data_IF_905489619716
#
_entry.id   IF_905489619716
#
_cell.length_a   1.000
_cell.length_b   1.000
_cell.length_c   1.000
_cell.angle_alpha   90.00
_cell.angle_beta   90.00
_cell.angle_gamma   90.00
#
_symmetry.space_group_name_H-M   'P 1'
#
loop_
_entity.id
_entity.type
_entity.pdbx_description
1 polymer ?
#
# COMPACT_ATOMS: atom_id res chain seq x y z
N UNK A 1 -25.05 7.47 -15.33
CA UNK A 1 -23.73 6.90 -16.38
C UNK A 1 -22.34 7.62 -15.50
N UNK A 2 -20.98 7.18 -15.64
CA UNK A 2 -19.87 7.69 -14.97
C UNK A 2 -18.72 7.95 -15.75
N UNK A 3 -18.34 9.46 -15.55
CA UNK A 3 -16.92 9.81 -16.06
C UNK A 3 -15.78 9.51 -15.85
N UNK A 4 -14.75 8.98 -16.09
CA UNK A 4 -13.86 8.57 -15.49
C UNK A 4 -12.81 9.41 -15.54
N UNK A 5 -11.86 10.01 -14.72
CA UNK A 5 -11.12 10.05 -14.29
C UNK A 5 -9.76 9.59 -14.10
N UNK A 6 -8.18 9.58 -14.55
CA UNK A 6 -7.63 9.08 -13.69
C UNK A 6 -6.66 10.26 -13.04
N UNK A 7 -6.31 10.26 -11.67
CA UNK A 7 -5.43 11.59 -11.42
C UNK A 7 -3.91 10.74 -10.52
N UNK A 8 -3.09 11.64 -10.94
CA UNK A 8 -2.08 11.31 -10.39
C UNK A 8 -1.73 11.84 -9.06
N UNK A 9 -1.50 11.37 -8.38
CA UNK A 9 -1.44 12.52 -6.98
C UNK A 9 0.15 12.85 -6.64
N UNK A 10 0.61 12.74 -7.54
CA UNK A 10 2.29 13.08 -7.57
C UNK A 10 2.73 14.27 -8.19
N UNK A 11 1.17 14.76 -9.52
CA UNK A 11 1.49 15.73 -10.40
C UNK A 11 1.41 17.22 -9.48
N UNK A 12 1.70 18.15 -9.82
CA UNK A 12 1.36 19.73 -9.10
C UNK A 12 0.35 19.95 -9.37
N UNK A 13 0.07 19.87 -10.77
CA UNK A 13 -1.56 20.24 -11.25
C UNK A 13 -2.81 19.40 -10.91
N UNK A 14 -2.58 18.78 -10.01
CA UNK A 14 -3.70 17.75 -9.40
C UNK A 14 -3.88 17.85 -7.77
N UNK A 15 -2.64 18.90 -7.61
CA UNK A 15 -2.49 18.99 -5.92
C UNK A 15 -3.89 19.54 -5.19
N UNK A 16 -4.23 20.42 -5.72
CA UNK A 16 -5.76 21.00 -5.94
C UNK A 16 -7.00 19.91 -5.51
N UNK A 17 -6.97 19.09 -6.90
CA UNK A 17 -8.06 17.95 -6.41
C UNK A 17 -7.24 17.06 -5.20
N UNK A 18 -6.22 16.19 -4.91
CA UNK A 18 -5.73 15.98 -4.50
C UNK A 18 -5.95 16.62 -2.73
N UNK A 19 -6.15 17.62 -2.89
CA UNK A 19 -6.18 18.01 -1.15
C UNK A 19 -7.26 18.15 -0.74
N UNK A 20 -8.81 18.14 -1.74
CA UNK A 20 -9.80 18.07 -1.75
C UNK A 20 -10.19 16.86 -1.07
N UNK A 21 -9.90 15.59 -2.00
CA UNK A 21 -9.76 13.99 -2.11
C UNK A 21 -8.91 13.16 -1.70
N UNK A 22 -8.34 13.29 -0.70
CA UNK A 22 -6.55 12.96 -0.66
C UNK A 22 -6.78 11.26 0.02
N UNK A 23 -6.28 10.91 -1.20
CA UNK A 23 -5.68 8.89 -1.09
C UNK A 23 -5.76 8.86 0.38
N UNK A 24 -5.88 8.15 0.76
CA UNK A 24 -5.49 6.84 1.68
C UNK A 24 -4.18 6.15 1.62
N UNK A 25 -4.51 5.34 0.44
CA UNK A 25 -3.77 4.31 -0.32
C UNK A 25 -3.87 4.23 -1.88
N UNK A 26 -2.78 3.58 -2.27
CA UNK A 26 -3.26 3.48 -3.62
C UNK A 26 -3.51 2.00 -4.43
N UNK A 27 -4.63 1.73 -5.38
CA UNK A 27 -5.46 2.98 -5.81
C UNK A 27 -6.56 3.46 -4.51
N UNK A 28 -6.95 4.38 -4.77
CA UNK A 28 -8.00 4.84 -3.89
C UNK A 28 -9.33 5.56 -5.18
N UNK A 29 -10.49 5.04 -5.26
CA UNK A 29 -11.35 5.60 -6.20
C UNK A 29 -12.63 5.70 -5.34
N UNK A 30 -12.73 7.33 -5.90
CA UNK A 30 -14.06 8.53 -5.38
C UNK A 30 -14.90 8.37 -6.70
N UNK A 31 -16.31 8.16 -6.04
CA UNK A 31 -17.40 9.03 -6.73
C UNK A 31 -17.82 9.96 -6.26
N UNK A 32 -17.91 11.35 -6.97
CA UNK A 32 -17.66 12.49 -6.54
C UNK A 32 -19.26 12.73 -7.26
N UNK A 33 -20.17 13.68 -6.40
CA UNK A 33 -21.40 14.32 -6.99
C UNK A 33 -21.01 15.83 -8.01
N UNK A 34 -21.20 15.68 -9.24
CA UNK A 34 -20.61 16.74 -10.06
C UNK A 34 -21.44 18.47 -9.49
N UNK A 35 -22.08 18.35 -8.58
CA UNK A 35 -23.22 19.22 -8.23
C UNK A 35 -22.45 19.73 -7.26
N UNK A 36 -22.51 19.20 -6.42
CA UNK A 36 -21.92 19.40 -4.78
C UNK A 36 -20.11 19.00 -4.62
N UNK A 37 -20.06 18.13 -5.32
CA UNK A 37 -18.93 17.95 -5.02
C UNK A 37 -18.33 16.85 -3.58
N UNK A 38 -19.46 16.13 -3.08
CA UNK A 38 -19.44 15.38 -2.19
C UNK A 38 -19.17 14.01 -2.31
N UNK A 39 -18.61 13.05 -1.76
CA UNK A 39 -18.29 11.94 -1.99
C UNK A 39 -19.38 10.80 -1.62
N UNK A 40 -19.76 10.35 -3.07
CA UNK A 40 -20.34 9.47 -2.99
C UNK A 40 -20.25 7.76 -2.86
N UNK A 41 -18.63 7.41 -2.81
CA UNK A 41 -18.53 6.67 -2.64
C UNK A 41 -16.86 6.36 -2.81
N UNK A 42 -16.29 6.01 -1.77
CA UNK A 42 -14.86 5.78 -1.70
C UNK A 42 -14.35 3.92 -1.83
N UNK A 43 -13.74 3.60 -2.47
CA UNK A 43 -12.83 2.42 -2.37
C UNK A 43 -11.65 2.60 -2.25
N UNK A 44 -10.74 1.38 -1.62
CA UNK A 44 -9.84 1.75 -1.06
C UNK A 44 -9.34 0.18 -1.66
N UNK A 45 -8.01 0.18 -2.46
CA UNK A 45 -7.14 -0.73 -2.54
C UNK A 45 -7.73 -1.46 -4.11
N UNK A 46 -7.14 -2.14 -4.68
CA UNK A 46 -7.61 -2.92 -5.86
C UNK A 46 -9.29 -3.46 -5.93
N UNK A 47 -9.76 -3.90 -7.01
CA UNK A 47 -11.55 -4.19 -6.96
C UNK A 47 -10.89 -4.74 -8.13
N UNK A 48 -11.66 -6.59 -7.93
CA UNK A 48 -12.25 -7.56 -8.95
C UNK A 48 -13.29 -5.86 -9.71
N UNK A 49 -13.68 -6.75 -11.09
CA UNK A 49 -14.59 -6.34 -11.86
C UNK A 49 -15.74 -6.06 -11.34
N UNK A 50 -16.36 -7.17 -10.61
CA UNK A 50 -18.10 -7.42 -9.85
C UNK A 50 -18.07 -6.67 -8.87
N UNK A 51 -16.88 -6.57 -7.87
CA UNK A 51 -16.71 -5.51 -6.84
C UNK A 51 -16.69 -4.22 -7.15
N UNK A 52 -15.93 -4.06 -8.41
CA UNK A 52 -16.34 -2.00 -8.74
C UNK A 52 -17.46 -1.67 -9.32
N UNK A 53 -17.89 -3.15 -10.17
CA UNK A 53 -19.53 -2.52 -10.54
C UNK A 53 -20.22 -2.41 -9.64
N UNK A 54 -20.11 -3.20 -8.24
CA UNK A 54 -21.13 -3.28 -6.88
C UNK A 54 -20.92 -2.13 -6.70
N UNK A 55 -20.20 -1.42 -6.28
CA UNK A 55 -19.34 -0.48 -5.86
C UNK A 55 -19.88 1.00 -6.21
N UNK A 56 -19.84 0.67 -7.66
CA UNK A 56 -20.47 2.11 -8.84
C UNK A 56 -22.05 2.08 -8.59
N UNK A 57 -22.51 0.85 -8.42
CA UNK A 57 -23.92 0.61 -8.02
C UNK A 57 -24.58 1.71 -6.82
N UNK A 58 -23.74 0.89 -6.14
CA UNK A 58 -24.46 1.74 -4.61
C UNK A 58 -24.17 3.38 -4.86
N UNK A 59 -23.11 3.94 -5.29
CA UNK A 59 -22.71 5.14 -5.49
C UNK A 59 -23.81 5.77 -6.04
N UNK A 60 -24.29 5.39 -7.06
CA UNK A 60 -25.64 6.10 -7.64
C UNK A 60 -27.02 5.92 -7.02
N UNK A 61 -26.93 4.95 -6.28
CA UNK A 61 -28.06 4.30 -5.36
C UNK A 61 -28.65 5.62 -4.80
N UNK A 62 -30.34 6.15 -4.52
CA UNK A 62 -30.53 6.75 -4.06
C UNK A 62 -30.44 5.73 -2.64
N UNK A 63 -30.10 6.65 -1.09
CA UNK A 63 -29.89 5.60 0.18
C UNK A 63 -30.19 6.73 0.96
N UNK A 64 -31.17 6.84 2.05
CA UNK A 64 -31.72 7.84 3.04
C UNK A 64 -30.50 7.87 4.26
N UNK A 65 -30.68 8.90 5.02
CA UNK A 65 -29.84 9.63 6.02
C UNK A 65 -29.25 8.49 6.73
N UNK A 66 -30.31 7.27 7.38
CA UNK A 66 -29.82 5.84 7.89
C UNK A 66 -30.08 4.97 7.31
N UNK A 67 -29.92 4.84 5.54
CA UNK A 67 -29.95 3.84 5.07
C UNK A 67 -28.38 3.22 5.63
N UNK A 68 -27.80 1.77 5.29
CA UNK A 68 -26.92 1.35 5.82
C UNK A 68 -25.87 1.87 4.96
N UNK A 69 -26.04 2.19 3.32
CA UNK A 69 -24.99 2.50 2.71
C UNK A 69 -25.07 3.88 2.43
N UNK A 70 -26.50 4.88 2.67
CA UNK A 70 -26.21 5.98 3.48
C UNK A 70 -25.28 6.66 4.07
N UNK A 71 -25.28 5.51 5.91
CA UNK A 71 -24.25 5.58 6.66
C UNK A 71 -22.67 5.25 6.03
N UNK A 72 -22.71 4.54 5.22
CA UNK A 72 -21.06 4.18 5.11
C UNK A 72 -20.45 4.86 3.77
N UNK A 73 -21.99 5.54 2.98
CA UNK A 73 -21.04 6.93 2.38
C UNK A 73 -20.69 8.29 3.14
N UNK A 74 -21.42 8.20 4.27
CA UNK A 74 -20.99 9.65 5.15
C UNK A 74 -19.81 9.30 6.12
N UNK A 75 -19.50 7.57 6.34
CA UNK A 75 -18.28 7.37 6.82
C UNK A 75 -17.20 7.71 6.20
N UNK A 76 -17.59 6.99 4.43
CA UNK A 76 -16.06 7.56 3.80
C UNK A 76 -15.71 8.96 3.73
N UNK A 77 -16.95 9.67 3.40
CA UNK A 77 -16.61 11.28 3.48
C UNK A 77 -15.87 11.73 4.59
N UNK A 78 -16.08 11.34 6.16
CA UNK A 78 -15.80 11.58 7.39
C UNK A 78 -14.15 11.21 7.14
N UNK A 79 -13.81 10.14 6.91
CA UNK A 79 -12.84 9.40 6.41
C UNK A 79 -11.71 10.28 5.51
N UNK A 80 -12.44 11.05 4.41
CA UNK A 80 -11.29 11.89 3.77
C UNK A 80 -11.21 12.63 4.35
N UNK A 81 -12.44 13.45 4.65
CA UNK A 81 -11.77 15.06 6.06
C UNK A 81 -10.74 15.00 6.75
N UNK A 82 -10.44 13.57 7.05
CA UNK A 82 -9.78 13.72 8.35
C UNK A 82 -10.37 13.13 9.98
N UNK A 83 -11.62 12.74 10.01
CA UNK A 83 -12.37 13.09 11.15
C UNK A 83 -12.71 11.71 11.59
N UNK A 84 -11.23 10.65 11.78
CA UNK A 84 -11.38 9.24 11.88
C UNK A 84 -12.77 8.99 13.02
N UNK A 85 -12.80 9.63 13.92
CA UNK A 85 -13.57 9.22 15.54
C UNK A 85 -14.91 9.00 14.74
N UNK A 86 -15.44 10.24 13.62
CA UNK A 86 -16.35 10.19 13.48
C UNK A 86 -17.12 9.21 12.48
N UNK A 87 -15.75 8.81 11.46
CA UNK A 87 -15.90 7.88 10.83
C UNK A 87 -15.99 6.49 10.82
N UNK A 88 -15.35 6.30 12.19
CA UNK A 88 -15.41 4.56 12.64
C UNK A 88 -16.68 4.57 13.20
N UNK A 89 -17.30 5.64 13.89
CA UNK A 89 -18.81 5.14 14.54
C UNK A 89 -19.74 5.36 13.19
N UNK A 90 -19.63 6.06 12.69
CA UNK A 90 -20.57 5.61 11.05
C UNK A 90 -20.81 4.55 10.45
N UNK A 91 -19.05 3.72 10.23
CA UNK A 91 -19.06 2.31 9.53
C UNK A 91 -19.50 1.71 10.44
N UNK A 92 -19.53 1.31 11.93
CA UNK A 92 -20.08 0.17 12.89
C UNK A 92 -21.40 0.49 12.32
N UNK A 93 -22.31 1.90 12.93
CA UNK A 93 -23.54 2.27 12.71
C UNK A 93 -24.04 1.25 11.09
N UNK A 94 -23.56 1.58 9.72
CA UNK A 94 -23.50 1.10 8.40
C UNK A 94 -23.41 -0.85 8.47
N UNK A 95 -22.38 -1.06 9.38
CA UNK A 95 -22.50 -2.45 9.35
C UNK A 95 -23.17 -3.51 10.59
N UNK A 96 -24.24 -2.57 10.96
CA UNK A 96 -25.08 -3.31 12.33
C UNK A 96 -26.40 -2.69 11.63
N UNK A 97 -26.67 -1.88 11.16
CA UNK A 97 -27.64 -2.17 10.32
C UNK A 97 -27.54 -2.71 8.88
N UNK A 98 -27.27 -2.93 8.21
CA UNK A 98 -26.12 -3.48 6.55
C UNK A 98 -26.94 -4.64 6.97
N UNK A 99 -27.54 -5.69 5.89
CA UNK A 99 -27.62 -7.41 5.90
C UNK A 99 -26.09 -8.02 6.42
N UNK A 100 -26.29 -8.98 6.42
CA UNK A 100 -24.98 -9.87 6.62
C UNK A 100 -24.24 -10.39 5.05
N UNK A 101 -25.15 -10.90 4.02
CA UNK A 101 -24.44 -10.49 3.07
C UNK A 101 -24.29 -9.52 2.21
N UNK A 102 -23.94 -8.46 3.06
CA UNK A 102 -23.75 -6.94 1.98
C UNK A 102 -22.48 -7.47 1.44
N UNK A 103 -22.11 -7.43 -0.43
CA UNK A 103 -20.92 -7.11 -0.37
C UNK A 103 -19.44 -6.41 -0.59
N UNK A 104 -19.95 -5.14 0.32
CA UNK A 104 -19.09 -4.31 0.68
C UNK A 104 -18.74 -4.80 2.13
N UNK A 105 -19.36 -5.35 2.46
CA UNK A 105 -19.12 -5.81 4.35
C UNK A 105 -17.64 -6.27 4.93
N UNK A 106 -17.25 -6.93 3.55
CA UNK A 106 -15.28 -6.79 3.99
C UNK A 106 -14.55 -5.64 4.09
N UNK A 107 -14.92 -4.53 2.98
CA UNK A 107 -14.41 -3.47 2.76
C UNK A 107 -14.68 -2.59 3.89
N UNK A 108 -15.40 -2.43 4.25
CA UNK A 108 -15.72 -1.65 5.61
C UNK A 108 -15.39 -2.01 7.03
N UNK A 109 -15.13 -3.27 6.89
CA UNK A 109 -14.59 -4.00 7.96
C UNK A 109 -13.24 -3.79 8.38
N UNK A 110 -12.52 -3.52 6.84
CA UNK A 110 -11.24 -3.31 6.81
C UNK A 110 -11.01 -1.75 7.36
N UNK A 111 -11.96 -1.24 6.54
CA UNK A 111 -11.90 0.78 6.76
C UNK A 111 -12.07 0.74 7.67
N UNK A 112 -13.25 -0.07 8.96
CA UNK A 112 -13.28 0.30 10.19
C UNK A 112 -12.06 0.10 11.48
N UNK A 113 -11.47 -1.06 11.26
CA UNK A 113 -10.27 -1.48 11.77
C UNK A 113 -9.23 -0.77 11.34
N UNK A 114 -8.97 -0.31 10.29
CA UNK A 114 -7.54 0.99 9.85
C UNK A 114 -7.71 2.07 10.15
N UNK A 115 -9.31 2.32 10.66
CA UNK A 115 -9.41 3.75 11.88
C UNK A 115 -9.04 3.68 12.43
N UNK A 116 -9.61 2.51 13.54
CA UNK A 116 -9.08 2.33 14.77
C UNK A 116 -7.85 2.13 15.65
N UNK A 117 -6.64 1.24 14.29
CA UNK A 117 -5.74 1.77 14.18
C UNK A 117 -4.90 3.08 14.33
N UNK A 118 -5.27 3.70 13.41
CA UNK A 118 -4.80 4.98 13.23
C UNK A 118 -5.16 5.69 14.80
N UNK A 119 -5.88 5.97 15.55
CA UNK A 119 -6.13 6.43 16.11
C UNK A 119 -5.45 5.73 17.55
N UNK A 120 -4.85 5.27 17.09
CA UNK A 120 -3.87 4.60 18.37
C UNK A 120 -5.08 3.36 18.99
N UNK A 121 -5.85 3.19 18.84
CA UNK A 121 -6.94 2.03 19.96
C UNK A 121 -6.61 0.56 19.29
N UNK A 122 -5.49 -0.20 19.83
CA UNK A 122 -4.55 -1.19 19.36
C UNK A 122 -5.91 -1.77 19.81
N UNK A 123 -6.31 -2.36 21.33
CA UNK A 123 -6.92 -3.26 21.64
C UNK A 123 -8.54 -3.39 20.97
N UNK A 124 -8.91 -2.43 21.33
CA UNK A 124 -10.10 -2.00 20.50
C UNK A 124 -10.31 -3.08 18.86
N UNK A 125 -8.99 -2.41 18.51
CA UNK A 125 -8.90 -2.88 16.77
C UNK A 125 -8.18 -4.52 16.97
N UNK A 126 -7.65 -5.17 17.95
CA UNK A 126 -6.99 -6.10 17.83
C UNK A 126 -8.71 -6.96 18.17
N UNK A 127 -9.21 -6.73 18.92
CA UNK A 127 -10.61 -7.26 19.51
C UNK A 127 -11.31 -7.52 18.29
N UNK A 128 -12.20 -6.65 17.69
CA UNK A 128 -12.39 -6.15 16.26
C UNK A 128 -11.97 -7.29 15.48
N UNK A 129 -10.99 -7.23 14.83
CA UNK A 129 -10.58 -7.84 13.72
C UNK A 129 -10.59 -9.47 14.46
N UNK A 130 -10.34 -9.86 15.32
CA UNK A 130 -10.38 -10.80 15.55
C UNK A 130 -11.66 -11.32 15.82
N UNK A 131 -12.94 -10.72 15.92
CA UNK A 131 -13.97 -11.07 15.94
C UNK A 131 -14.50 -10.82 14.10
N UNK A 132 -14.09 -10.48 13.42
CA UNK A 132 -14.75 -10.24 12.69
C UNK A 132 -13.61 -11.00 11.00
N UNK A 133 -12.37 -12.10 11.58
CA UNK A 133 -11.61 -12.37 10.87
C UNK A 133 -12.12 -13.73 10.13
N UNK A 134 -13.32 -14.13 10.61
CA UNK A 134 -13.90 -15.64 9.97
C UNK A 134 -14.74 -14.70 8.46
N UNK A 135 -15.55 -13.78 8.73
CA UNK A 135 -15.68 -13.10 7.74
C UNK A 135 -14.93 -12.26 6.66
N UNK A 136 -13.80 -11.67 6.90
CA UNK A 136 -12.33 -11.05 6.29
C UNK A 136 -12.42 -12.36 5.08
N UNK A 137 -12.11 -13.73 5.81
CA UNK A 137 -11.74 -14.50 5.13
C UNK A 137 -12.58 -15.04 4.57
N UNK A 138 -13.69 -15.39 4.48
CA UNK A 138 -15.13 -15.83 3.49
C UNK A 138 -14.90 -15.04 1.99
N UNK A 139 -14.99 -15.64 0.68
CA UNK A 139 -14.72 -15.29 -0.45
C UNK A 139 -14.19 -14.95 -1.15
N UNK A 140 -12.41 -15.45 -0.89
CA UNK A 140 -11.84 -15.09 -1.34
C UNK A 140 -11.25 -13.71 -1.99
N UNK A 141 -11.82 -12.85 -1.04
CA UNK A 141 -11.40 -11.43 -1.56
C UNK A 141 -10.17 -10.67 -1.62
N UNK A 142 -9.84 -9.58 -2.10
CA UNK A 142 -8.54 -9.27 -2.66
C UNK A 142 -8.74 -8.54 -1.44
N UNK A 143 -9.90 -7.69 -0.25
CA UNK A 143 -9.75 -7.49 0.97
C UNK A 143 -9.06 -8.32 1.84
N UNK A 144 -8.92 -9.11 1.65
CA UNK A 144 -8.52 -10.26 2.78
C UNK A 144 -7.04 -9.85 3.16
N UNK A 145 -6.20 -9.30 2.20
CA UNK A 145 -5.06 -9.36 2.77
C UNK A 145 -4.87 -8.03 3.67
N UNK A 146 -5.43 -6.82 3.41
CA UNK A 146 -5.68 -5.35 3.34
C UNK A 146 -5.83 -5.82 5.11
N UNK A 147 -7.55 -6.39 5.26
CA UNK A 147 -7.80 -7.03 6.41
C UNK A 147 -6.61 -7.25 7.38
N UNK A 148 -6.53 -8.07 7.55
CA UNK A 148 -4.78 -9.13 7.77
C UNK A 148 -3.66 -8.16 7.85
N UNK A 149 -3.26 -7.58 7.06
CA UNK A 149 -2.57 -6.84 7.26
C UNK A 149 -2.81 -6.08 8.54
N UNK A 150 -3.88 -4.87 8.68
CA UNK A 150 -4.39 -4.25 9.26
C UNK A 150 -4.61 -5.36 10.89
N UNK A 151 -5.01 -6.42 10.93
CA UNK A 151 -5.11 -7.27 12.46
C UNK A 151 -3.67 -7.09 12.51
N UNK A 152 -2.56 -7.82 11.88
CA UNK A 152 -1.60 -7.84 12.37
C UNK A 152 -0.67 -6.39 12.74
N UNK A 153 -0.84 -5.67 12.41
CA UNK A 153 -0.03 -3.44 13.08
C UNK A 153 -1.11 -3.84 14.30
N UNK A 154 -2.67 -4.37 14.36
CA UNK A 154 -3.10 -3.71 15.64
C UNK A 154 -2.51 -4.84 16.67
N UNK A 155 -2.78 -6.19 16.29
CA UNK A 155 -2.16 -7.38 17.54
C UNK A 155 -0.23 -7.10 17.52
N UNK A 156 0.17 -6.75 16.58
CA UNK A 156 1.69 -6.47 17.02
C UNK A 156 2.25 -5.09 18.14
N UNK A 157 1.51 -4.40 17.63
CA UNK A 157 1.36 -2.92 19.19
C UNK A 157 0.44 -3.51 20.36
N UNK A 158 0.52 -4.61 20.57
CA UNK A 158 -0.30 -5.21 21.99
C UNK A 158 1.23 -6.31 22.83
N UNK A 159 1.39 -6.24 24.02
CA UNK A 159 1.98 -7.28 24.31
C UNK A 159 1.90 -8.62 23.95
N UNK A 160 2.75 -9.33 23.37
CA UNK A 160 3.54 -10.83 23.48
C UNK A 160 2.66 -11.62 24.29
N UNK A 161 1.61 -12.00 24.04
CA UNK A 161 0.76 -13.33 24.19
C UNK A 161 0.70 -14.18 24.15
N UNK A 162 0.25 -15.33 24.31
CA UNK A 162 -0.31 -16.81 24.13
C UNK A 162 -1.26 -16.82 23.02
N UNK A 163 -2.29 -15.59 23.18
CA UNK A 163 -3.87 -15.18 22.62
C UNK A 163 -3.78 -14.70 21.32
N UNK A 164 -2.30 -13.67 21.33
CA UNK A 164 -1.33 -13.18 20.22
C UNK A 164 -1.42 -13.97 19.07
N UNK A 165 -0.41 -15.06 19.67
CA UNK A 165 0.33 -15.83 18.90
C UNK A 165 -1.16 -16.64 18.16
N UNK A 166 -1.78 -17.52 18.74
CA UNK A 166 -2.67 -18.07 18.28
C UNK A 166 -3.84 -17.09 17.14
N UNK A 167 -4.26 -15.91 17.71
CA UNK A 167 -4.79 -14.96 16.46
C UNK A 167 -3.89 -14.87 14.96
N UNK A 168 -2.36 -14.41 15.74
CA UNK A 168 -1.78 -14.58 13.84
C UNK A 168 -1.64 -15.97 13.41
N UNK A 169 -1.78 -17.11 14.34
CA UNK A 169 -1.77 -18.27 13.55
C UNK A 169 -2.79 -18.85 12.65
N UNK A 170 -4.13 -17.89 13.62
CA UNK A 170 -5.40 -18.68 12.58
C UNK A 170 -5.23 -17.65 11.64
N UNK A 171 -5.23 -16.56 11.68
CA UNK A 171 -4.93 -15.07 10.52
C UNK A 171 -4.32 -15.88 9.17
N UNK A 172 -2.88 -16.72 9.64
CA UNK A 172 -2.23 -17.26 8.32
C UNK A 172 -2.52 -18.18 8.28
N UNK A 173 -2.95 -19.01 8.96
CA UNK A 173 -3.90 -20.68 8.18
C UNK A 173 -5.46 -20.30 7.26
N UNK A 174 -5.77 -19.13 7.68
CA UNK A 174 -6.99 -18.62 6.75
C UNK A 174 -6.48 -18.38 5.38
N UNK A 175 -5.48 -17.17 5.65
CA UNK A 175 -5.05 -16.90 4.15
C UNK A 175 -4.35 -17.92 3.26
N UNK A 176 -3.54 -18.83 4.15
CA UNK A 176 -3.70 -20.17 3.21
C UNK A 176 -4.87 -21.19 2.63
N UNK A 177 -5.67 -20.63 3.14
CA UNK A 177 -7.08 -21.17 2.73
C UNK A 177 -7.41 -20.41 1.72
N UNK A 178 -7.12 -19.17 1.56
CA UNK A 178 -7.87 -18.35 0.80
C UNK A 178 -6.97 -18.71 -0.89
N UNK A 179 -5.33 -18.39 -0.69
CA UNK A 179 -4.68 -18.99 -1.45
C UNK A 179 -4.73 -20.07 -2.19
N UNK A 180 -5.08 -21.21 -1.57
CA UNK A 180 -5.67 -23.10 -1.80
C UNK A 180 -6.75 -22.82 -2.12
N UNK A 181 -7.71 -21.62 -2.70
CA UNK A 181 -8.96 -21.75 -3.01
C UNK A 181 -9.01 -21.92 -4.80
N UNK A 182 -9.60 -23.15 -5.05
CA UNK A 182 -9.89 -23.24 -6.91
C UNK A 182 -11.13 -23.27 -7.68
N UNK A 183 -11.71 -22.40 -8.27
CA UNK A 183 -10.49 -21.73 -9.35
C UNK A 183 -10.25 -20.25 -8.48
N UNK A 184 -9.13 -19.81 -8.37
CA UNK A 184 -8.39 -18.68 -8.17
C UNK A 184 -9.26 -17.38 -8.25
N UNK A 185 -10.32 -16.85 -8.07
CA UNK A 185 -10.64 -15.05 -8.74
C UNK A 185 -9.45 -13.89 -8.55
N UNK A 186 -8.55 -14.71 -7.84
CA UNK A 186 -7.69 -13.46 -7.29
C UNK A 186 -6.31 -13.07 -8.23
N UNK A 187 -6.35 -12.23 -8.41
CA UNK A 187 -4.92 -11.39 -9.39
C UNK A 187 -3.67 -11.77 -8.59
N UNK A 188 -2.48 -12.03 -9.81
CA UNK A 188 -1.39 -11.97 -9.34
C UNK A 188 -0.90 -11.14 -8.01
N UNK A 189 -1.22 -9.50 -8.46
CA UNK A 189 -0.76 -8.78 -7.46
C UNK A 189 -1.48 -8.96 -5.94
N UNK A 190 -3.25 -9.64 -5.78
CA UNK A 190 -3.78 -10.27 -4.73
C UNK A 190 -3.08 -11.02 -4.05
N UNK A 191 -2.60 -12.35 -4.68
CA UNK A 191 -1.94 -13.29 -4.65
C UNK A 191 -0.88 -13.09 -3.89
N UNK A 192 0.70 -12.06 -4.71
CA UNK A 192 0.96 -11.96 -4.42
C UNK A 192 1.19 -10.95 -2.92
N UNK A 193 0.41 -10.25 -2.82
CA UNK A 193 0.10 -9.18 -1.65
C UNK A 193 -0.64 -10.52 -0.65
N UNK A 194 -0.85 -11.08 -0.41
CA UNK A 194 -1.30 -12.17 0.08
C UNK A 194 -0.20 -13.13 0.79
N UNK A 195 0.54 -13.40 0.31
CA UNK A 195 2.01 -14.08 0.61
C UNK A 195 3.19 -13.31 1.47
N UNK A 196 2.59 -12.14 1.13
CA UNK A 196 3.67 -10.97 1.69
C UNK A 196 2.74 -11.13 2.96
N UNK A 197 2.29 -10.63 3.12
CA UNK A 197 1.24 -10.64 4.45
C UNK A 197 1.28 -12.06 5.29
N UNK A 198 1.41 -13.39 4.39
CA UNK A 198 1.52 -14.75 5.32
C UNK A 198 2.87 -14.99 6.12
N UNK A 199 3.73 -13.94 5.10
CA UNK A 199 5.26 -14.21 5.42
C UNK A 199 5.31 -13.34 6.77
N UNK A 200 4.92 -12.12 7.00
CA UNK A 200 4.29 -11.21 7.84
C UNK A 200 3.79 -11.94 9.09
N UNK A 201 3.12 -12.55 8.84
CA UNK A 201 2.64 -13.20 10.41
C UNK A 201 3.21 -14.38 10.96
N UNK A 202 3.58 -15.31 10.09
CA UNK A 202 5.32 -16.17 10.02
C UNK A 202 6.35 -15.76 11.05
N UNK A 203 6.29 -14.43 10.49
CA UNK A 203 7.99 -13.76 11.25
C UNK A 203 7.50 -13.43 12.19
N UNK A 204 6.39 -12.48 12.60
CA UNK A 204 5.81 -12.38 13.94
C UNK A 204 5.69 -13.62 14.90
N UNK A 205 5.26 -14.66 14.31
CA UNK A 205 5.26 -15.96 15.03
C UNK A 205 6.79 -16.75 15.31
N UNK A 206 7.80 -15.95 14.62
CA UNK A 206 9.21 -16.31 14.85
C UNK A 206 9.56 -17.84 14.11
N UNK A 207 8.34 -18.04 13.22
CA UNK A 207 8.48 -19.18 12.29
C UNK A 207 9.21 -18.48 10.82
N UNK A 208 10.49 -18.88 11.14
CA UNK A 208 11.45 -18.31 10.00
C UNK A 208 10.92 -19.49 8.70
N UNK A 209 11.25 -20.52 9.01
CA UNK A 209 10.81 -21.83 8.20
C UNK A 209 9.22 -21.31 7.09
N UNK A 210 8.41 -21.10 7.48
CA UNK A 210 7.40 -20.67 7.27
C UNK A 210 7.15 -19.64 6.64
N UNK A 211 8.04 -18.72 6.96
CA UNK A 211 8.10 -17.23 6.07
C UNK A 211 8.91 -17.10 4.75
N UNK A 212 9.78 -17.90 5.00
CA UNK A 212 10.44 -18.37 3.77
C UNK A 212 10.36 -18.85 2.86
N UNK A 213 8.92 -20.46 3.17
CA UNK A 213 8.16 -20.99 2.26
C UNK A 213 7.13 -19.80 1.58
N UNK A 214 6.54 -18.76 2.18
CA UNK A 214 5.81 -17.71 1.80
C UNK A 214 6.77 -17.13 1.30
N UNK A 215 7.77 -16.72 1.02
CA UNK A 215 8.56 -15.63 0.39
C UNK A 215 9.00 -16.73 -1.17
N UNK A 216 9.34 -17.81 -0.89
CA UNK A 216 9.62 -18.39 -2.38
C UNK A 216 8.64 -18.97 -3.09
N UNK A 217 7.31 -19.48 -2.89
CA UNK A 217 5.91 -19.04 -3.71
C UNK A 217 6.09 -17.59 -3.82
N UNK A 218 5.85 -16.89 -3.49
CA UNK A 218 5.43 -15.47 -4.09
C UNK A 218 6.66 -15.07 -5.30
N UNK A 219 7.68 -15.33 -4.96
CA UNK A 219 9.00 -14.77 -5.67
C UNK A 219 8.45 -15.86 -7.14
N UNK A 220 8.24 -16.83 -6.78
CA UNK A 220 7.89 -18.35 -7.99
C UNK A 220 6.14 -17.62 -8.83
N UNK A 221 5.59 -17.09 -7.65
CA UNK A 221 4.54 -16.37 -8.68
C UNK A 221 4.89 -15.44 -9.36
N UNK A 222 5.21 -14.25 -8.92
CA UNK A 222 6.04 -13.15 -9.72
C UNK A 222 6.73 -13.18 -10.51
N UNK A 223 7.62 -14.24 -10.88
CA UNK A 223 8.39 -14.74 -11.91
C UNK A 223 7.66 -15.33 -13.10
N UNK A 224 5.97 -16.04 -12.86
CA UNK A 224 5.46 -16.28 -13.72
C UNK A 224 5.05 -15.38 -14.39
N UNK A 225 4.73 -14.65 -14.07
CA UNK A 225 3.73 -13.00 -14.11
C UNK A 225 5.11 -12.17 -15.01
N UNK A 226 6.12 -12.38 -14.30
CA UNK A 226 6.85 -11.50 -15.20
C UNK A 226 7.27 -11.69 -16.72
N UNK A 227 7.45 -13.40 -17.04
CA UNK A 227 7.60 -14.04 -17.94
C UNK A 227 6.40 -13.60 -19.08
N UNK A 228 5.27 -13.52 -18.68
CA UNK A 228 4.19 -12.94 -19.59
C UNK A 228 3.17 -12.04 -19.84
N UNK A 229 3.93 -11.39 -19.15
CA UNK A 229 3.66 -9.60 -19.26
C UNK A 229 4.35 -8.59 -19.92
N UNK A 230 4.01 -7.57 -20.79
CA UNK A 230 4.60 -6.86 -21.09
C UNK A 230 5.37 -6.01 -20.48
N UNK A 231 5.97 -4.74 -20.84
CA UNK A 231 6.98 -3.79 -20.25
C UNK A 231 6.07 -2.97 -18.79
N UNK A 232 4.95 -2.66 -19.31
CA UNK A 232 4.08 -1.81 -18.33
C UNK A 232 3.97 -3.07 -17.34
N UNK A 233 3.46 -3.81 -17.55
CA UNK A 233 3.00 -5.08 -16.34
C UNK A 233 3.98 -5.51 -15.64
N UNK A 234 5.19 -5.66 -16.27
CA UNK A 234 6.54 -5.86 -15.54
C UNK A 234 6.84 -4.79 -14.54
N UNK A 235 6.62 -3.65 -14.99
CA UNK A 235 6.74 -2.65 -13.98
C UNK A 235 6.12 -2.55 -12.70
N UNK A 236 4.53 -3.14 -12.51
CA UNK A 236 3.66 -3.23 -11.66
C UNK A 236 4.39 -4.18 -10.76
N UNK A 237 5.17 -5.32 -11.32
CA UNK A 237 5.75 -6.09 -10.46
C UNK A 237 7.07 -6.04 -10.34
N UNK A 238 7.54 -4.82 -10.14
CA UNK A 238 9.01 -4.99 -10.01
C UNK A 238 9.35 -4.52 -8.72
N UNK A 239 8.43 -3.81 -8.03
CA UNK A 239 8.53 -3.60 -6.64
C UNK A 239 8.47 -4.78 -5.70
N UNK A 240 7.33 -5.53 -5.55
CA UNK A 240 7.24 -7.01 -5.39
C UNK A 240 8.38 -7.74 -4.95
N UNK A 241 8.87 -7.43 -6.15
CA UNK A 241 10.03 -8.84 -6.80
C UNK A 241 11.22 -8.42 -6.05
N UNK A 242 11.72 -6.64 -5.98
CA UNK A 242 12.57 -6.87 -5.65
C UNK A 242 12.73 -6.42 -4.00
N UNK A 243 11.11 -6.62 -3.21
CA UNK A 243 11.43 -6.93 -2.27
C UNK A 243 11.43 -7.89 -1.34
N UNK A 244 10.68 -9.21 -2.30
CA UNK A 244 10.76 -10.55 -1.61
C UNK A 244 12.21 -11.03 -2.26
N UNK A 245 12.86 -10.69 -3.47
CA UNK A 245 14.44 -11.17 -3.57
C UNK A 245 15.57 -10.80 -2.55
N UNK A 246 15.03 -9.23 -1.98
CA UNK A 246 15.67 -9.08 -0.64
C UNK A 246 15.39 -9.70 0.48
N UNK A 247 14.56 -10.04 0.60
CA UNK A 247 14.06 -10.69 2.11
C UNK A 247 15.20 -12.05 1.77
N UNK A 248 14.87 -12.79 0.75
CA UNK A 248 15.42 -13.95 0.31
C UNK A 248 17.08 -14.23 0.05
N UNK A 249 17.62 -13.01 0.23
CA UNK A 249 19.21 -12.58 -0.06
C UNK A 249 19.35 -13.22 -1.86
N UNK A 250 18.55 -12.93 -2.70
CA UNK A 250 18.25 -13.57 -3.83
C UNK A 250 17.93 -12.31 -4.74
N UNK A 251 18.44 -11.19 -4.56
CA UNK A 251 18.37 -9.75 -5.25
C UNK A 251 19.21 -9.41 -6.42
N UNK A 252 20.31 -10.31 -6.08
CA UNK A 252 21.46 -10.67 -7.53
C UNK A 252 20.88 -11.14 -9.19
N UNK A 253 19.94 -12.15 -8.46
CA UNK A 253 19.18 -13.50 -9.35
C UNK A 253 18.26 -11.54 -10.89
N UNK A 254 17.45 -10.75 -9.88
CA UNK A 254 16.75 -9.55 -10.76
C UNK A 254 17.49 -8.47 -11.41
N UNK A 255 18.50 -8.59 -11.64
CA UNK A 255 19.29 -7.27 -11.86
C UNK A 255 19.23 -7.11 -13.93
N UNK A 256 19.04 -8.55 -14.10
CA UNK A 256 19.16 -8.46 -15.82
C UNK A 256 17.90 -7.95 -16.31
N UNK A 257 17.14 -8.60 -15.30
CA UNK A 257 15.12 -7.96 -15.27
C UNK A 257 15.07 -7.03 -15.56
N UNK A 258 15.84 -6.07 -14.64
CA UNK A 258 15.66 -4.64 -14.17
C UNK A 258 16.16 -3.76 -15.00
N UNK A 259 17.88 -4.01 -15.53
CA UNK A 259 18.32 -3.12 -16.58
C UNK A 259 17.13 -3.47 -17.75
N UNK A 260 17.36 -4.61 -18.46
CA UNK A 260 16.23 -4.65 -19.80
C UNK A 260 14.20 -3.92 -19.27
N UNK A 261 13.79 -3.87 -18.27
CA UNK A 261 12.68 -2.84 -18.05
C UNK A 261 12.95 -1.41 -18.14
N UNK A 262 14.07 -0.68 -17.45
CA UNK A 262 14.84 -0.18 -17.48
C UNK A 262 14.64 0.82 -18.68
N UNK A 263 15.51 -0.02 -19.84
CA UNK A 263 15.34 0.02 -21.14
C UNK A 263 14.26 0.17 -21.52
N UNK A 264 13.48 -0.69 -21.81
CA UNK A 264 12.34 -0.69 -22.37
C UNK A 264 11.61 0.53 -22.21
N UNK A 265 11.34 1.43 -20.72
CA UNK A 265 10.40 2.24 -20.40
C UNK A 265 11.38 3.36 -20.11
N UNK A 266 12.08 3.96 -21.06
CA UNK A 266 13.11 5.05 -20.38
C UNK A 266 12.07 5.94 -19.84
N UNK A 267 11.43 6.64 -19.93
CA UNK A 267 10.55 7.45 -19.51
C UNK A 267 10.06 7.36 -18.16
N UNK A 268 9.89 6.27 -17.49
CA UNK A 268 9.35 6.08 -16.68
C UNK A 268 10.39 5.91 -15.09
N UNK A 269 10.24 6.59 -14.23
CA UNK A 269 11.38 7.11 -13.10
C UNK A 269 11.28 5.38 -12.22
N UNK A 270 10.38 4.80 -12.10
CA UNK A 270 10.00 3.25 -11.47
C UNK A 270 11.08 2.25 -11.68
N UNK A 271 11.47 2.03 -12.86
CA UNK A 271 12.44 0.86 -13.36
C UNK A 271 14.05 1.07 -13.18
N UNK A 272 14.26 2.50 -13.70
CA UNK A 272 15.61 3.11 -12.93
C UNK A 272 15.79 2.85 -11.14
N UNK A 273 14.95 3.30 -10.72
CA UNK A 273 14.74 3.39 -9.24
C UNK A 273 15.07 1.98 -8.55
N UNK A 274 14.45 1.22 -8.92
CA UNK A 274 14.23 0.22 -8.45
C UNK A 274 15.72 -1.13 -9.04
N UNK A 275 16.35 -0.50 -9.88
CA UNK A 275 17.65 -0.91 -10.72
C UNK A 275 18.60 -0.56 -9.66
N UNK A 276 18.13 1.12 -9.17
CA UNK A 276 19.48 1.98 -8.30
C UNK A 276 19.64 1.38 -6.74
N UNK A 277 18.06 1.07 -6.40
CA UNK A 277 17.61 0.54 -5.04
C UNK A 277 18.46 -1.34 -4.91
N UNK A 278 17.74 -1.99 -6.24
CA UNK A 278 18.47 -3.09 -6.34
C UNK A 278 19.97 -3.03 -5.83
N UNK A 279 20.88 -2.51 -6.89
CA UNK A 279 22.47 -2.31 -6.47
C UNK A 279 23.22 -1.84 -5.68
N UNK A 280 22.53 -1.21 -4.82
CA UNK A 280 22.48 -0.39 -3.64
C UNK A 280 22.12 -1.51 -2.51
N UNK A 281 20.89 -2.38 -2.53
CA UNK A 281 21.36 -3.70 -1.47
C UNK A 281 22.50 -4.63 -1.73
N UNK A 282 22.76 -4.65 -3.03
CA UNK A 282 24.29 -5.56 -3.29
C UNK A 282 24.92 -4.84 -2.51
N UNK A 283 25.62 -3.57 -2.33
CA UNK A 283 26.39 -3.28 -2.27
C UNK A 283 27.26 -2.68 -3.72
N UNK A 284 26.59 -2.87 -4.64
CA UNK A 284 26.94 -2.19 -6.06
C UNK A 284 26.88 -0.66 -5.80
N UNK A 285 27.92 0.02 -5.14
CA UNK A 285 27.08 1.49 -4.91
C UNK A 285 27.33 2.28 -6.31
N UNK A 286 28.65 2.15 -6.72
CA UNK A 286 29.14 2.93 -8.27
C UNK A 286 27.93 2.68 -9.10
N UNK A 287 27.78 1.28 -9.14
CA UNK A 287 26.90 1.22 -10.45
C UNK A 287 25.33 1.47 -10.21
N UNK A 288 25.23 1.68 -9.27
CA UNK A 288 23.65 2.49 -8.81
C UNK A 288 23.54 3.55 -9.14
N UNK A 289 24.85 4.43 -8.96
CA UNK A 289 24.57 6.03 -9.03
C UNK A 289 23.69 6.17 -10.39
N UNK A 290 24.33 6.43 -11.58
CA UNK A 290 23.20 6.65 -12.85
C UNK A 290 21.82 6.13 -12.92
N UNK A 291 21.19 4.73 -12.65
CA UNK A 291 19.89 4.51 -12.14
C UNK A 291 19.45 5.36 -11.50
N UNK A 292 20.38 6.14 -10.22
CA UNK A 292 19.33 6.84 -9.47
C UNK A 292 19.35 8.39 -9.88
N UNK A 293 20.18 8.68 -10.53
CA UNK A 293 20.38 9.81 -11.04
C UNK A 293 18.83 10.12 -11.82
N UNK A 294 19.17 9.08 -12.88
CA UNK A 294 17.83 8.77 -14.12
C UNK A 294 16.83 8.88 -13.12
N UNK A 295 16.43 8.35 -12.05
CA UNK A 295 15.34 8.18 -11.42
C UNK A 295 14.90 9.72 -10.59
N UNK A 296 16.23 9.88 -9.98
CA UNK A 296 15.55 11.51 -9.61
C UNK A 296 15.06 12.34 -10.93
N UNK A 297 16.17 12.66 -12.10
CA UNK A 297 15.46 13.18 -13.09
C UNK A 297 14.12 12.79 -14.12
N UNK A 298 13.58 11.69 -13.86
CA UNK A 298 12.51 11.50 -14.24
C UNK A 298 11.05 11.65 -13.26
N UNK A 299 11.55 11.90 -11.98
CA UNK A 299 10.49 11.42 -10.84
C UNK A 299 9.93 12.81 -10.72
N UNK A 300 8.66 13.20 -9.93
CA UNK A 300 8.08 14.17 -9.60
C UNK A 300 7.22 14.12 -8.68
N UNK A 301 6.83 15.22 -7.68
CA UNK A 301 6.19 15.12 -6.50
C UNK A 301 6.91 14.52 -4.83
N UNK A 302 5.87 13.39 -4.26
CA UNK A 302 6.45 12.71 -3.00
C UNK A 302 7.99 12.30 -3.64
N UNK A 303 7.61 11.39 -5.07
CA UNK A 303 8.81 10.40 -4.77
C UNK A 303 9.86 10.66 -5.44
N UNK A 304 9.85 12.04 -5.77
CA UNK A 304 10.97 12.82 -6.36
C UNK A 304 12.24 12.98 -5.25
N UNK A 305 11.48 13.44 -3.87
CA UNK A 305 12.28 13.75 -2.32
C UNK A 305 12.71 11.86 -1.79
N UNK A 306 11.63 10.76 -2.25
CA UNK A 306 12.27 9.68 -2.55
C UNK A 306 13.61 9.16 -3.49
N UNK A 307 13.47 9.81 -4.63
CA UNK A 307 14.51 8.68 -5.34
C UNK A 307 15.83 9.64 -4.88
N UNK A 308 15.91 11.14 -4.51
CA UNK A 308 16.93 11.87 -3.89
C UNK A 308 17.44 11.10 -3.15
N UNK A 309 16.36 10.73 -1.94
CA UNK A 309 17.07 9.87 -0.75
C UNK A 309 17.84 8.77 -0.98
N UNK A 310 17.39 7.96 -1.86
CA UNK A 310 18.13 6.76 -2.61
C UNK A 310 19.20 7.15 -3.16
N UNK A 311 19.75 8.21 -3.85
CA UNK A 311 20.62 9.08 -4.47
C UNK A 311 21.54 9.55 -3.31
N UNK A 312 21.48 9.89 -2.04
CA UNK A 312 21.60 11.12 -1.38
C UNK A 312 22.81 9.45 -0.44
N UNK A 313 22.09 8.35 -0.18
CA UNK A 313 23.03 7.13 0.66
C UNK A 313 23.60 6.88 -0.28
N UNK A 314 23.51 6.65 -1.63
CA UNK A 314 24.38 5.98 -2.63
C UNK A 314 25.62 6.90 -2.40
N UNK A 315 25.63 7.91 -3.05
CA UNK A 315 26.98 9.32 -2.41
C UNK A 315 27.00 9.22 -1.54
N UNK A 316 26.51 8.83 -0.23
CA UNK A 316 27.26 8.78 1.50
C UNK A 316 28.22 7.65 0.86
N UNK A 317 27.48 6.24 1.03
CA UNK A 317 28.33 5.00 0.68
C UNK A 317 29.43 5.25 -0.41
N UNK A 318 29.51 6.13 -1.22
CA UNK A 318 30.56 5.92 -1.90
C UNK A 318 31.60 7.21 -1.51
N UNK A 319 31.55 7.43 -0.12
CA UNK A 319 32.28 9.09 -0.21
C UNK A 319 32.06 10.19 -0.23
N UNK A 320 31.01 10.24 -1.72
CA UNK A 320 31.14 11.50 -2.09
C UNK A 320 30.48 12.25 -1.04
N UNK A 321 30.88 12.63 0.52
CA UNK A 321 29.96 13.37 1.42
C UNK A 321 29.46 14.67 0.79
N UNK A 322 30.09 15.53 -0.15
CA UNK A 322 29.71 16.81 0.08
C UNK A 322 28.67 16.78 -1.58
N UNK A 323 28.57 15.59 -1.94
CA UNK A 323 27.57 15.53 -3.37
C UNK A 323 26.20 14.88 -2.42
N UNK A 324 26.21 13.81 -1.22
CA UNK A 324 25.39 13.53 -0.65
C UNK A 324 25.02 14.92 0.22
N UNK A 325 25.56 15.78 0.89
CA UNK A 325 24.97 16.77 1.57
C UNK A 325 24.29 17.67 0.76
N UNK A 326 24.40 17.88 -0.83
CA UNK A 326 23.72 18.62 -1.71
C UNK A 326 22.66 18.08 -1.83
N UNK A 327 22.88 16.32 -2.15
CA UNK A 327 21.27 15.91 -2.43
C UNK A 327 20.38 15.85 -1.46
N UNK A 328 20.52 15.82 0.19
CA UNK A 328 19.92 15.81 1.08
C UNK A 328 19.30 17.67 1.70
N UNK A 329 19.91 18.36 1.53
CA UNK A 329 19.22 19.61 0.97
C UNK A 329 18.05 19.61 -0.02
N UNK A 330 18.67 19.36 -1.14
CA UNK A 330 16.98 19.13 -2.31
C UNK A 330 16.10 18.37 -1.93
N UNK A 331 15.97 17.09 -1.34
CA UNK A 331 15.54 16.39 0.01
C UNK A 331 14.57 17.24 0.49
N UNK A 332 15.05 17.98 1.02
CA UNK A 332 14.03 18.82 2.21
C UNK A 332 13.60 19.78 1.69
N UNK A 333 14.35 20.53 1.00
CA UNK A 333 13.38 21.29 -0.29
C UNK A 333 11.90 20.53 -1.26
N UNK A 334 12.47 19.74 -2.07
CA UNK A 334 11.37 19.05 -1.97
C UNK A 334 10.31 18.89 -1.51
N UNK A 335 10.51 18.27 -0.11
CA UNK A 335 9.55 18.26 1.04
C UNK A 335 9.04 19.31 1.32
N UNK A 336 9.38 20.47 1.37
CA UNK A 336 9.22 21.48 2.04
C UNK A 336 8.09 22.18 1.19
N UNK A 337 8.43 21.92 -0.22
CA UNK A 337 7.38 22.38 -1.24
C UNK A 337 6.08 21.10 -1.36
N UNK A 338 6.43 20.25 -0.91
CA UNK A 338 4.86 19.33 -0.71
C UNK A 338 3.78 19.90 0.21
N UNK A 339 2.74 19.94 -0.80
CA UNK A 339 1.14 20.35 0.58
C UNK A 339 1.94 19.21 1.91
N UNK A 340 0.81 20.23 3.08
CA UNK A 340 1.36 19.45 4.47
C UNK A 340 0.57 17.55 4.27
N UNK A 341 -0.31 17.52 3.22
CA UNK A 341 -1.07 16.10 3.65
C UNK A 341 0.00 14.99 2.56
N UNK A 342 0.36 15.40 1.88
CA UNK A 342 1.20 14.75 0.85
C UNK A 342 2.99 14.82 1.31
N UNK A 343 3.29 15.41 2.59
CA UNK A 343 4.42 15.00 3.22
C UNK A 343 4.12 13.91 3.85
N UNK A 344 5.77 12.98 3.67
CA UNK A 344 5.89 11.51 4.42
C UNK A 344 5.91 12.18 6.12
N UNK A 345 5.17 11.38 7.10
CA UNK A 345 5.26 11.59 8.13
C UNK A 345 6.93 11.20 8.70
N UNK A 346 7.83 12.09 9.07
CA UNK A 346 8.68 12.34 9.84
C UNK A 346 10.03 12.21 8.88
N UNK A 347 9.38 12.58 7.01
CA UNK A 347 10.33 12.55 6.37
C UNK A 347 11.30 13.64 6.46
N UNK A 348 10.88 14.84 7.07
CA UNK A 348 11.26 16.30 6.94
C UNK A 348 12.17 16.30 8.02
N UNK A 349 12.07 15.46 8.89
CA UNK A 349 12.57 15.26 10.70
C UNK A 349 14.21 14.36 9.95
N UNK A 350 13.76 13.29 9.35
CA UNK A 350 15.14 12.35 8.93
C UNK A 350 15.98 13.18 7.92
N UNK A 351 15.44 14.12 7.02
CA UNK A 351 16.48 14.65 6.64
C UNK A 351 17.68 15.93 7.43
N UNK A 352 16.51 16.78 7.94
CA UNK A 352 17.15 17.30 8.62
C UNK A 352 18.14 16.51 9.80
N UNK A 353 18.08 15.75 10.32
CA UNK A 353 18.72 14.90 10.99
C UNK A 353 20.02 14.24 10.36
N UNK A 354 19.58 14.00 8.51
CA UNK A 354 20.65 13.37 7.74
C UNK A 354 21.40 14.88 7.50
N UNK A 355 21.00 15.89 7.29
CA UNK A 355 21.89 16.95 7.34
C UNK A 355 23.06 17.31 8.72
N UNK A 356 22.28 17.06 9.96
CA UNK A 356 22.75 17.57 10.74
C UNK A 356 24.56 16.60 10.98
N UNK A 357 24.33 15.53 10.45
CA UNK A 357 25.62 15.07 10.52
C UNK A 357 27.24 15.29 9.89
N UNK A 358 26.63 16.29 9.27
CA UNK A 358 27.73 16.99 8.75
C UNK A 358 28.13 18.77 9.18
N UNK A 359 27.68 18.56 10.48
CA UNK A 359 28.20 19.90 11.41
C UNK A 359 29.03 19.51 12.15
#
# INVERSE_FOLDING_TARGET
RFTFVALDTDRPEHAGVIARYPPQVWPTFYVIDPVTGDVRGRWLGAASKAQFLAFLGEAQAAAGPDDPAGLARRADQKAAEGRLAEAESLYARALAAGPAAWTRRPDLRTAQITLRHKLGDHAECAELAAQALPEALAGATPSAADFVYYLHACVTALPRSPERAALLGHAAAGLEGVLAAEPSTLSVDDRSELLRVVRQLHLALGDEAAARSAAERQAALLAQAWGTGDAQTRMGHAWPRCEVHSHLGTLAALEPDLVALTEALPDAYDPAYRLAWARRGLGQLRDALAPAERAVSLAYGPRRARARQLLADIQEGLGELAASRRTWQAVLTDLEALPARERPPGAEEAARKALGRWR
#
